data_IF_036582572774
#
_entry.id   IF_036582572774
#
_cell.length_a   1.000
_cell.length_b   1.000
_cell.length_c   1.000
_cell.angle_alpha   90.00
_cell.angle_beta   90.00
_cell.angle_gamma   90.00
#
_symmetry.space_group_name_H-M   'P 1'
#
loop_
_entity.id
_entity.type
_entity.pdbx_description
1 polymer ?
#
# COMPACT_ATOMS: atom_id res chain seq x y z
N UNK A 1 6.90 -6.56 -19.00
CA UNK A 1 6.01 -6.99 -18.45
C UNK A 1 4.82 -5.97 -17.67
N UNK A 2 3.93 -5.17 -17.61
CA UNK A 2 3.22 -4.83 -16.34
C UNK A 2 2.95 -5.31 -14.97
N UNK A 3 3.12 -4.39 -14.48
CA UNK A 3 2.65 -5.03 -12.86
C UNK A 3 0.97 -4.67 -12.72
N UNK A 4 0.75 -6.00 -12.16
CA UNK A 4 -0.26 -6.21 -11.94
C UNK A 4 -1.09 -5.91 -11.07
N UNK A 5 -2.62 -5.13 -10.63
CA UNK A 5 -3.12 -4.89 -9.43
C UNK A 5 -2.96 -6.05 -8.74
N UNK A 6 -3.48 -7.41 -8.63
CA UNK A 6 -3.18 -8.49 -8.02
C UNK A 6 -1.48 -8.31 -6.97
N UNK A 7 -0.75 -8.68 -8.38
CA UNK A 7 0.89 -8.45 -7.17
C UNK A 7 0.92 -7.32 -6.47
N UNK A 8 0.56 -6.15 -6.84
CA UNK A 8 0.33 -5.09 -6.03
C UNK A 8 -0.77 -5.41 -4.69
N UNK A 9 -1.55 -5.72 -4.73
CA UNK A 9 -2.33 -5.93 -3.82
C UNK A 9 -1.57 -7.18 -2.79
N UNK A 10 -1.22 -8.41 -3.25
CA UNK A 10 -0.48 -9.25 -2.23
C UNK A 10 0.78 -8.46 -1.82
N UNK A 11 1.91 -7.71 -2.27
CA UNK A 11 2.65 -7.09 -1.82
C UNK A 11 1.95 -6.42 -0.53
N UNK A 12 1.00 -5.45 -0.68
CA UNK A 12 0.48 -4.64 0.51
C UNK A 12 -0.32 -5.26 1.20
N UNK A 13 -0.08 -6.09 0.69
CA UNK A 13 -0.71 -7.75 2.04
C UNK A 13 0.64 -7.82 3.06
N UNK A 14 1.89 -7.37 2.43
CA UNK A 14 2.78 -7.53 3.64
C UNK A 14 2.81 -6.77 4.44
N UNK A 15 1.98 -4.94 4.25
CA UNK A 15 2.22 -4.18 5.23
C UNK A 15 1.43 -4.48 6.63
N UNK A 16 1.82 -4.51 7.87
CA UNK A 16 0.83 -4.32 8.71
C UNK A 16 -0.06 -3.36 9.19
N UNK A 17 -1.10 -3.56 9.39
CA UNK A 17 -1.57 -2.18 9.76
C UNK A 17 -1.30 -1.63 10.79
N UNK A 18 -2.55 -0.02 11.18
CA UNK A 18 -2.32 0.60 12.27
C UNK A 18 -2.00 -0.58 13.45
N UNK A 19 -2.08 -0.28 14.56
CA UNK A 19 -1.43 -0.98 16.25
C UNK A 19 -1.26 -2.91 15.67
N UNK A 20 -0.21 -2.48 14.67
CA UNK A 20 0.21 -4.28 14.21
C UNK A 20 -0.98 -4.79 14.24
N UNK A 21 -2.25 -4.94 13.75
CA UNK A 21 -3.02 -5.39 13.72
C UNK A 21 -3.79 -5.38 11.99
N UNK A 22 -3.64 -7.09 11.53
CA UNK A 22 -3.83 -7.55 10.32
C UNK A 22 -2.73 -6.68 9.14
N UNK A 23 -3.47 -6.42 8.10
CA UNK A 23 -2.72 -5.91 7.13
C UNK A 23 -3.48 -4.51 6.40
N UNK A 24 -2.93 -3.85 5.67
CA UNK A 24 -3.64 -2.41 5.17
C UNK A 24 -4.66 -3.06 4.19
N UNK A 25 -4.28 -4.05 3.53
CA UNK A 25 -5.75 -4.21 2.81
C UNK A 25 -6.54 -5.19 3.33
N UNK A 26 -6.27 -5.88 4.01
CA UNK A 26 -7.86 -6.44 4.87
C UNK A 26 -8.86 -5.31 6.01
N UNK A 27 -7.62 -4.60 6.11
CA UNK A 27 -8.27 -3.48 7.26
C UNK A 27 -9.27 -2.70 6.40
N UNK A 28 -8.87 -2.50 4.68
CA UNK A 28 -10.09 -1.71 4.58
C UNK A 28 -8.85 -0.69 3.90
N UNK A 29 -7.93 0.15 4.18
CA UNK A 29 -7.23 1.14 4.31
C UNK A 29 -7.15 1.34 3.08
N UNK A 30 -6.62 0.67 2.14
CA UNK A 30 -6.13 0.37 0.37
C UNK A 30 -7.53 0.58 -0.18
N UNK A 31 -7.86 1.78 -0.93
CA UNK A 31 -8.96 2.26 -2.43
C UNK A 31 -8.48 1.92 -3.05
N UNK A 32 -7.90 3.03 -3.69
CA UNK A 32 -7.79 2.82 -5.07
C UNK A 32 -6.30 2.17 -5.76
N UNK A 33 -6.55 1.40 -6.93
CA UNK A 33 -4.95 1.25 -7.15
C UNK A 33 -5.23 1.67 -8.71
N UNK A 34 -4.62 1.97 -9.31
CA UNK A 34 -4.35 2.32 -10.75
C UNK A 34 -2.64 1.81 -11.27
N UNK A 35 -2.39 1.19 -12.30
CA UNK A 35 -1.51 1.41 -12.70
C UNK A 35 -1.39 2.13 -14.27
N UNK A 36 -0.12 2.65 -14.20
CA UNK A 36 0.02 3.95 -15.52
C UNK A 36 1.01 4.33 -16.16
N UNK A 37 2.17 3.88 -17.25
CA UNK A 37 3.50 3.73 -17.57
C UNK A 37 4.62 3.54 -16.70
N UNK A 38 4.12 2.32 -16.16
CA UNK A 38 5.24 1.94 -15.08
C UNK A 38 5.41 2.43 -13.94
N UNK A 39 4.27 3.13 -13.57
CA UNK A 39 3.81 3.82 -11.90
C UNK A 39 2.79 3.15 -11.64
N UNK A 40 2.77 3.17 -10.24
CA UNK A 40 1.81 2.66 -9.19
C UNK A 40 1.78 3.76 -8.33
N UNK A 41 -0.20 3.89 -8.42
CA UNK A 41 -0.83 4.82 -7.62
C UNK A 41 -1.61 4.16 -7.20
N UNK A 42 -1.65 4.69 -5.80
CA UNK A 42 -2.42 3.59 -4.85
C UNK A 42 -2.75 4.88 -3.59
N UNK A 43 -3.84 4.58 -3.08
CA UNK A 43 -4.35 5.35 -1.73
C UNK A 43 -4.46 4.74 -0.78
N UNK A 44 -3.97 5.34 0.82
CA UNK A 44 -4.09 4.95 1.95
C UNK A 44 -4.63 5.71 2.65
N UNK A 45 -6.16 5.17 3.01
CA UNK A 45 -7.14 5.98 4.06
C UNK A 45 -6.76 5.97 5.67
N UNK A 46 -6.08 6.78 5.84
CA UNK A 46 -5.79 6.79 7.40
C UNK A 46 -6.61 7.98 8.53
N UNK A 47 -6.69 7.93 9.73
CA UNK A 47 -7.48 9.01 10.26
C UNK A 47 -6.30 10.45 10.41
N UNK A 48 -6.78 11.83 10.15
CA UNK A 48 -5.86 12.75 10.07
C UNK A 48 -5.10 13.18 11.41
N UNK A 49 -5.89 12.87 12.38
CA UNK A 49 -4.59 12.78 13.35
C UNK A 49 -3.95 11.83 13.41
N UNK A 50 -3.54 10.72 12.85
CA UNK A 50 -2.54 9.76 12.90
C UNK A 50 -1.64 9.85 11.71
N UNK A 51 -1.78 10.62 10.88
CA UNK A 51 -1.50 10.95 9.70
C UNK A 51 -0.01 11.40 9.64
N UNK A 52 0.70 11.91 10.23
CA UNK A 52 1.93 12.12 10.90
C UNK A 52 2.81 10.72 11.17
N UNK A 53 2.43 10.07 12.13
CA UNK A 53 2.58 8.65 12.89
C UNK A 53 2.59 7.76 12.13
N UNK A 54 1.44 7.67 10.76
CA UNK A 54 1.49 6.23 10.06
C UNK A 54 2.34 6.79 8.99
N UNK A 55 2.96 7.62 9.17
CA UNK A 55 4.17 7.76 7.27
C UNK A 55 5.10 6.84 7.61
N UNK A 56 5.28 5.96 8.50
CA UNK A 56 6.26 4.86 8.40
C UNK A 56 5.54 3.47 7.59
N UNK A 57 4.04 3.40 8.07
CA UNK A 57 3.10 2.97 7.02
C UNK A 57 3.22 3.07 5.44
N UNK A 58 3.02 3.91 5.16
CA UNK A 58 3.03 4.53 3.99
C UNK A 58 4.54 4.19 3.14
N UNK A 59 5.53 4.55 4.01
CA UNK A 59 6.99 4.12 3.41
C UNK A 59 6.87 2.68 3.22
N UNK A 60 6.60 1.95 4.09
CA UNK A 60 6.40 0.63 3.89
C UNK A 60 5.61 -0.09 2.80
N UNK A 61 4.55 0.76 2.48
CA UNK A 61 4.03 0.34 1.67
C UNK A 61 4.34 0.63 -0.04
N UNK A 62 4.74 1.51 0.24
CA UNK A 62 5.87 2.74 -1.18
C UNK A 62 6.78 1.10 -1.28
N UNK A 63 7.60 0.95 -0.23
CA UNK A 63 8.71 0.10 -0.56
C UNK A 63 8.15 -1.37 -1.03
N UNK A 64 7.50 -2.08 -0.64
CA UNK A 64 7.40 -3.33 -0.97
C UNK A 64 6.62 -3.22 -2.15
N UNK A 65 5.77 -2.19 -2.80
CA UNK A 65 5.52 -2.04 -4.17
C UNK A 65 6.33 -1.69 -5.31
N UNK A 66 7.20 -0.70 -4.79
CA UNK A 66 8.77 -0.29 -5.46
C UNK A 66 9.72 -1.73 -5.55
N UNK A 67 9.33 -2.89 -5.00
CA UNK A 67 10.54 -4.08 -4.97
C UNK A 67 9.99 -4.86 -5.69
N UNK A 68 8.66 -4.00 -6.70
CA UNK A 68 7.62 -5.21 -7.49
C UNK A 68 8.44 -4.64 -9.23
N UNK A 69 9.26 -5.86 -9.92
CA UNK A 69 10.05 -5.90 -10.83
C UNK A 69 8.63 -5.48 -11.96
N UNK A 70 9.30 -4.25 -12.99
CA UNK A 70 8.23 -3.60 -14.13
C UNK A 70 8.34 -2.33 -14.38
#
# INVERSE_FOLDING_TARGET
MSVSKQQILEQLRRVKGPDMQGNIVELGLVSEILVKDARVYFSITVPPERAEELEPLRQAAEKVVGDIPG
#
